data_IF_605505378014
#
_entry.id   IF_605505378014
#
_cell.length_a   1.000
_cell.length_b   1.000
_cell.length_c   1.000
_cell.angle_alpha   90.00
_cell.angle_beta   90.00
_cell.angle_gamma   90.00
#
_symmetry.space_group_name_H-M   'P 1'
#
loop_
_entity.id
_entity.type
_entity.pdbx_description
1 polymer ?
#
# COMPACT_ATOMS: atom_id res chain seq x y z
N UNK A 1 -2.17 -18.82 10.40
CA UNK A 1 -3.75 -17.89 10.73
C UNK A 1 -3.87 -18.03 12.28
N UNK A 2 -2.99 -16.60 12.67
CA UNK A 2 -3.27 -15.99 14.08
C UNK A 2 -4.95 -15.29 14.66
N UNK A 3 -5.52 -15.02 13.35
CA UNK A 3 -6.63 -14.61 14.00
C UNK A 3 -7.61 -15.88 13.76
N UNK A 4 -7.86 -16.75 13.24
CA UNK A 4 -8.80 -17.63 13.56
C UNK A 4 -8.47 -18.66 14.37
N UNK A 5 -7.00 -18.55 14.82
CA UNK A 5 -6.67 -19.45 15.77
C UNK A 5 -6.99 -18.83 17.40
N UNK A 6 -6.80 -17.46 17.50
CA UNK A 6 -7.30 -16.15 18.49
C UNK A 6 -8.51 -16.69 18.84
N UNK A 7 -9.52 -16.35 17.76
CA UNK A 7 -11.36 -16.05 17.93
C UNK A 7 -11.44 -18.20 18.10
N UNK A 8 -11.10 -19.13 18.07
CA UNK A 8 -11.45 -20.40 18.36
C UNK A 8 -10.98 -20.43 19.71
N UNK A 9 -9.38 -19.96 19.83
CA UNK A 9 -9.54 -20.46 21.34
C UNK A 9 -10.41 -19.68 22.40
N UNK A 10 -10.89 -18.27 22.02
CA UNK A 10 -11.75 -17.49 22.94
C UNK A 10 -13.11 -18.02 23.03
N UNK A 11 -13.74 -18.59 21.87
CA UNK A 11 -15.00 -19.13 21.67
C UNK A 11 -15.25 -20.88 22.57
N UNK A 12 -13.99 -21.14 22.64
CA UNK A 12 -13.94 -22.46 23.17
C UNK A 12 -14.36 -22.62 24.87
N UNK A 13 -13.47 -21.58 25.39
CA UNK A 13 -13.77 -20.87 26.75
C UNK A 13 -15.37 -20.45 26.54
N UNK A 14 -15.78 -19.39 25.99
CA UNK A 14 -16.72 -19.18 25.99
C UNK A 14 -17.90 -18.91 24.75
N UNK A 15 -18.91 -19.50 24.56
CA UNK A 15 -19.55 -20.02 22.87
C UNK A 15 -20.18 -19.12 22.41
N UNK A 16 -21.07 -18.02 23.31
CA UNK A 16 -21.28 -16.82 22.55
C UNK A 16 -20.76 -15.16 23.18
N UNK A 17 -19.84 -15.25 23.49
CA UNK A 17 -19.07 -14.36 23.32
C UNK A 17 -18.05 -13.72 22.26
N UNK A 18 -18.63 -13.36 21.31
CA UNK A 18 -18.00 -12.81 20.07
C UNK A 18 -17.34 -11.77 20.10
N UNK A 19 -17.81 -10.53 20.80
CA UNK A 19 -17.07 -9.33 20.76
C UNK A 19 -15.23 -9.88 21.95
N UNK A 20 -15.46 -10.41 22.55
CA UNK A 20 -14.47 -11.10 23.29
C UNK A 20 -13.13 -12.07 22.52
N UNK A 21 -14.11 -12.50 21.52
CA UNK A 21 -13.18 -13.50 20.26
C UNK A 21 -12.35 -12.51 19.77
N UNK A 22 -13.27 -11.73 19.16
CA UNK A 22 -12.42 -10.34 18.25
C UNK A 22 -11.76 -9.99 18.84
N UNK A 23 -12.31 -9.26 20.10
CA UNK A 23 -10.82 -8.44 20.91
C UNK A 23 -9.46 -9.92 21.22
N UNK A 24 -9.86 -11.24 20.78
CA UNK A 24 -8.72 -11.53 21.06
C UNK A 24 -7.43 -11.76 19.99
N UNK A 25 -8.03 -10.69 18.74
CA UNK A 25 -6.72 -10.62 17.77
C UNK A 25 -6.13 -9.31 18.44
N UNK A 26 -5.03 -9.39 18.00
CA UNK A 26 -3.73 -8.52 17.94
C UNK A 26 -4.61 -7.02 17.22
N UNK A 27 -4.31 -5.95 18.53
CA UNK A 27 -4.78 -4.43 17.51
C UNK A 27 -4.47 -4.38 16.00
N UNK A 28 -3.06 -5.24 15.71
CA UNK A 28 -2.77 -4.55 14.25
C UNK A 28 -3.80 -4.94 13.33
N UNK A 29 -4.27 -6.42 13.56
CA UNK A 29 -4.60 -7.27 12.69
C UNK A 29 -6.04 -6.75 12.79
N UNK A 30 -6.46 -6.29 13.80
CA UNK A 30 -8.23 -5.67 13.81
C UNK A 30 -8.25 -4.66 13.12
N UNK A 31 -7.53 -3.53 13.42
CA UNK A 31 -7.61 -2.28 12.50
C UNK A 31 -7.41 -2.24 10.93
N UNK A 32 -6.39 -3.57 10.66
CA UNK A 32 -7.00 -3.99 9.37
C UNK A 32 -7.90 -4.07 8.52
N UNK A 33 -9.11 -4.35 9.42
CA UNK A 33 -10.33 -4.60 8.98
C UNK A 33 -11.04 -3.13 8.75
N UNK A 34 -11.08 -2.20 9.44
CA UNK A 34 -11.20 -1.11 9.11
C UNK A 34 -10.24 -0.42 8.03
N UNK A 35 -9.21 -0.12 8.30
CA UNK A 35 -8.57 0.36 7.22
C UNK A 35 -8.86 -0.43 5.75
N UNK A 36 -9.12 -1.44 5.74
CA UNK A 36 -9.56 -2.15 4.27
C UNK A 36 -11.11 -1.51 4.11
N UNK A 37 -11.79 -1.53 5.13
CA UNK A 37 -13.31 -0.66 4.72
C UNK A 37 -13.23 0.79 4.02
N UNK A 38 -12.05 1.86 4.94
CA UNK A 38 -11.47 2.73 4.79
C UNK A 38 -11.37 2.89 3.12
N UNK A 39 -9.89 2.00 3.20
CA UNK A 39 -9.83 2.04 1.60
C UNK A 39 -10.84 1.57 0.48
N UNK A 40 -11.78 0.79 1.06
CA UNK A 40 -13.12 0.78 0.02
C UNK A 40 -13.54 1.87 -0.41
N UNK A 41 -14.18 2.55 0.60
CA UNK A 41 -14.91 3.77 0.14
C UNK A 41 -13.93 4.61 -0.37
N UNK A 42 -12.67 4.72 -0.11
CA UNK A 42 -12.09 5.90 -0.86
C UNK A 42 -11.50 5.31 -2.35
N UNK A 43 -11.27 3.74 -2.63
CA UNK A 43 -11.41 3.50 -3.66
C UNK A 43 -12.56 3.92 -4.96
N UNK A 44 -13.93 3.40 -4.33
CA UNK A 44 -15.26 3.83 -4.82
C UNK A 44 -15.29 5.72 -5.17
N UNK A 45 -15.03 6.17 -4.04
CA UNK A 45 -15.08 7.68 -4.26
C UNK A 45 -13.93 7.89 -5.54
N UNK A 46 -12.86 7.85 -5.69
CA UNK A 46 -11.83 8.37 -6.19
C UNK A 46 -12.51 7.81 -7.86
N UNK A 47 -12.62 6.90 -8.00
CA UNK A 47 -13.47 6.07 -9.09
C UNK A 47 -14.19 6.72 -9.63
N UNK A 48 -15.36 7.28 -8.88
CA UNK A 48 -16.27 8.14 -8.94
C UNK A 48 -15.59 9.62 -9.41
N UNK A 49 -14.81 10.06 -8.97
CA UNK A 49 -14.68 11.14 -9.00
C UNK A 49 -13.70 10.83 -10.58
N UNK A 50 -12.65 10.46 -11.24
CA UNK A 50 -11.94 10.56 -12.16
C UNK A 50 -13.08 10.27 -13.31
N UNK A 51 -14.14 9.52 -13.34
CA UNK A 51 -15.29 9.41 -13.84
C UNK A 51 -16.26 10.69 -14.64
N UNK A 52 -16.24 11.06 -13.19
CA UNK A 52 -17.44 12.00 -13.64
C UNK A 52 -16.19 13.63 -13.69
N UNK A 53 -15.12 13.91 -13.55
CA UNK A 53 -14.28 15.10 -13.77
C UNK A 53 -13.28 15.34 -14.33
N UNK A 54 -12.58 13.78 -14.93
CA UNK A 54 -11.57 13.35 -15.37
C UNK A 54 -10.05 13.31 -14.65
N UNK A 55 -9.30 13.55 -15.37
CA UNK A 55 -7.84 13.17 -14.58
C UNK A 55 -6.76 14.20 -14.86
N UNK A 56 -6.92 15.27 -15.91
CA UNK A 56 -6.32 16.41 -15.83
C UNK A 56 -6.44 17.65 -15.60
N UNK A 57 -7.44 18.14 -14.72
CA UNK A 57 -8.40 19.09 -13.83
C UNK A 57 -8.78 19.20 -12.46
N UNK A 58 -8.06 20.07 -11.92
CA UNK A 58 -8.72 20.20 -10.61
C UNK A 58 -10.22 21.36 -10.68
N UNK A 59 -11.13 20.41 -9.56
CA UNK A 59 -12.66 21.13 -10.00
C UNK A 59 -13.25 21.60 -8.68
N UNK A 60 -14.24 22.62 -8.84
CA UNK A 60 -14.91 23.16 -7.07
C UNK A 60 -14.95 22.56 -6.54
N UNK A 61 -14.81 22.31 -5.31
CA UNK A 61 -14.70 21.17 -4.37
C UNK A 61 -13.77 20.06 -4.02
N UNK A 62 -13.42 20.15 -4.94
CA UNK A 62 -12.09 19.01 -4.22
C UNK A 62 -11.31 19.31 -3.23
N UNK A 63 -10.41 18.52 -2.92
CA UNK A 63 -10.02 18.84 -1.59
C UNK A 63 -8.29 18.50 -1.90
N UNK A 64 -7.52 19.65 -1.83
CA UNK A 64 -6.03 19.94 -2.17
C UNK A 64 -4.69 19.98 -0.80
N UNK A 65 -4.04 19.82 -0.96
CA UNK A 65 -2.57 19.68 0.20
C UNK A 65 -2.10 21.38 -0.34
N UNK A 66 -2.46 21.69 0.92
CA UNK A 66 -2.17 23.80 1.26
C UNK A 66 -0.29 23.46 0.60
N UNK A 67 -0.16 24.12 -0.56
CA UNK A 67 1.72 24.72 0.15
C UNK A 67 1.67 25.98 0.79
N UNK A 68 2.74 26.06 1.69
CA UNK A 68 2.85 26.46 2.87
C UNK A 68 2.75 27.97 3.31
N UNK A 69 1.91 28.70 2.03
CA UNK A 69 1.28 30.06 1.76
C UNK A 69 -0.07 29.76 1.97
N UNK A 70 -1.08 29.25 3.09
CA UNK A 70 -2.16 29.37 2.70
C UNK A 70 -3.12 30.17 4.33
N UNK A 71 -2.78 31.37 4.09
CA UNK A 71 -3.74 32.20 5.12
C UNK A 71 -5.24 32.23 4.61
N UNK A 72 -6.04 31.47 4.87
CA UNK A 72 -7.72 30.94 5.25
C UNK A 72 -8.31 30.48 6.17
N UNK A 73 -9.64 31.25 6.20
CA UNK A 73 -10.33 30.65 7.32
C UNK A 73 -10.32 29.29 7.54
N UNK A 74 -10.60 28.66 6.62
CA UNK A 74 -10.51 26.90 6.68
C UNK A 74 -9.97 26.25 6.38
N UNK A 75 -8.88 26.07 7.24
CA UNK A 75 -7.49 25.52 7.24
C UNK A 75 -8.25 24.67 8.36
N UNK A 76 -7.98 22.99 8.64
CA UNK A 76 -8.23 22.04 8.82
C UNK A 76 -6.25 21.52 8.78
N UNK A 77 -6.37 21.55 10.23
CA UNK A 77 -4.95 20.79 10.92
C UNK A 77 -5.38 18.93 10.94
N UNK A 78 -4.21 18.81 10.40
CA UNK A 78 -4.33 17.69 10.47
C UNK A 78 -2.55 16.87 11.25
N UNK A 79 -2.47 15.76 12.22
CA UNK A 79 -1.94 15.16 12.38
C UNK A 79 -1.57 13.72 11.45
N UNK A 80 -0.79 13.27 11.00
CA UNK A 80 -0.71 12.37 10.31
C UNK A 80 0.29 11.04 10.88
N UNK A 81 -0.99 10.44 11.73
CA UNK A 81 0.14 9.10 12.08
C UNK A 81 0.32 8.29 11.42
N UNK A 82 1.94 8.70 10.47
CA UNK A 82 1.96 7.40 9.89
C UNK A 82 1.70 6.23 10.58
N UNK A 83 1.42 5.14 9.29
CA UNK A 83 0.94 3.49 9.93
C UNK A 83 1.91 3.11 10.54
N UNK A 84 2.87 3.62 11.63
CA UNK A 84 3.36 2.94 12.89
C UNK A 84 2.73 3.05 14.08
N UNK A 85 1.72 2.76 14.27
CA UNK A 85 1.20 3.06 15.56
C UNK A 85 1.76 2.01 16.75
N UNK A 86 2.77 2.98 17.11
CA UNK A 86 4.25 2.38 18.60
C UNK A 86 2.65 1.81 19.47
N UNK A 87 3.06 0.66 19.54
CA UNK A 87 2.21 0.05 20.54
C UNK A 87 2.37 0.67 22.34
N UNK A 88 1.20 1.76 22.15
CA UNK A 88 1.51 2.06 24.10
C UNK A 88 0.90 1.20 24.67
N UNK A 89 1.88 0.23 24.95
CA UNK A 89 1.85 -1.05 25.97
C UNK A 89 1.39 -0.09 27.16
N UNK A 90 0.12 -0.23 27.40
CA UNK A 90 -0.49 -0.04 28.92
C UNK A 90 0.15 -1.37 29.64
N UNK A 91 1.23 -1.26 30.57
CA UNK A 91 1.45 -1.67 31.35
C UNK A 91 2.39 -0.83 32.56
N UNK A 92 1.56 -0.54 33.26
CA UNK A 92 2.26 0.11 34.51
C UNK A 92 3.62 -0.43 34.98
N UNK A 93 4.85 0.30 35.11
CA UNK A 93 5.73 0.30 35.54
C UNK A 93 7.47 1.04 35.18
N UNK A 94 8.01 2.32 35.26
CA UNK A 94 9.43 2.32 35.43
C UNK A 94 10.34 1.68 34.98
N UNK A 95 11.22 1.88 34.43
CA UNK A 95 12.44 2.75 34.02
C UNK A 95 12.83 2.51 33.03
N UNK A 96 14.08 3.62 32.67
CA UNK A 96 15.38 3.88 31.92
C UNK A 96 15.51 3.00 30.55
N UNK A 97 15.48 4.02 29.19
CA UNK A 97 16.56 3.64 28.09
C UNK A 97 16.16 3.87 26.59
N UNK A 98 16.49 4.98 26.08
CA UNK A 98 16.90 5.63 24.98
C UNK A 98 15.74 6.10 23.99
N UNK A 99 15.92 7.34 24.20
CA UNK A 99 15.96 8.46 22.81
C UNK A 99 16.11 7.43 21.73
N UNK A 100 14.75 7.32 21.03
CA UNK A 100 15.03 7.54 19.52
C UNK A 100 14.06 8.20 18.75
N UNK A 101 14.68 8.77 17.71
CA UNK A 101 13.63 10.46 17.07
C UNK A 101 12.70 9.95 16.76
N UNK A 102 11.95 10.93 17.25
CA UNK A 102 10.49 10.51 16.87
C UNK A 102 10.37 11.68 15.60
N UNK A 103 9.92 10.90 14.41
CA UNK A 103 9.95 11.85 13.37
C UNK A 103 8.61 13.18 13.32
N UNK A 104 9.87 13.97 13.19
CA UNK A 104 8.86 15.50 12.99
C UNK A 104 7.41 15.41 12.45
N UNK A 105 6.59 15.57 12.80
CA UNK A 105 5.10 15.59 12.74
C UNK A 105 4.84 16.61 11.61
N UNK A 106 4.63 15.88 10.11
CA UNK A 106 4.68 16.87 9.44
C UNK A 106 2.51 16.79 9.39
N UNK A 107 2.58 18.07 9.77
CA UNK A 107 1.08 18.50 9.74
C UNK A 107 0.14 18.56 7.99
N UNK A 108 -0.54 17.71 7.99
CA UNK A 108 -1.03 17.82 6.56
C UNK A 108 -2.01 19.19 6.84
N UNK A 109 -2.09 19.92 6.04
CA UNK A 109 -2.99 21.00 5.99
C UNK A 109 -3.67 21.20 4.79
N UNK A 110 -4.98 20.77 4.81
CA UNK A 110 -6.11 20.62 3.53
C UNK A 110 -7.21 21.55 3.45
N UNK A 111 -6.85 21.99 2.43
CA UNK A 111 -7.90 23.18 1.72
C UNK A 111 -9.33 22.24 0.79
N UNK A 112 -10.64 23.01 1.03
CA UNK A 112 -11.73 22.82 -0.17
C UNK A 112 -11.50 24.26 -1.08
N UNK A 113 -11.18 23.57 -2.35
CA UNK A 113 -10.69 24.37 -3.66
C UNK A 113 -11.91 25.09 -4.07
N UNK A 114 -11.92 26.30 -3.82
CA UNK A 114 -13.14 27.71 -4.32
C UNK A 114 -12.67 27.61 -5.92
N UNK A 115 -13.83 28.82 -6.08
CA UNK A 115 -13.80 29.08 -7.91
C UNK A 115 -12.25 30.36 -8.26
N UNK A 116 -11.99 31.24 -7.00
CA UNK A 116 -10.83 31.90 -7.34
C UNK A 116 -9.25 31.13 -7.21
N UNK A 117 -9.62 29.65 -6.23
CA UNK A 117 -8.27 28.76 -6.56
C UNK A 117 -8.04 28.52 -7.75
N UNK A 118 -9.19 28.24 -8.61
CA UNK A 118 -9.15 27.48 -10.29
C UNK A 118 -8.32 28.66 -10.64
N UNK A 119 -9.08 30.07 -10.88
CA UNK A 119 -8.67 31.19 -11.39
C UNK A 119 -6.75 31.43 -11.34
N UNK A 120 -6.61 31.56 -10.15
CA UNK A 120 -4.97 31.48 -10.05
C UNK A 120 -4.12 30.05 -10.18
N UNK A 121 -4.70 29.38 -10.58
CA UNK A 121 -4.53 27.99 -11.39
C UNK A 121 -3.07 27.66 -10.20
N UNK A 122 -3.05 27.69 -9.13
CA UNK A 122 -1.98 27.60 -8.05
C UNK A 122 -2.24 25.95 -7.60
N UNK A 123 -3.01 25.46 -7.83
CA UNK A 123 -2.98 23.88 -7.57
C UNK A 123 -2.86 23.06 -8.98
N UNK A 124 -2.48 22.09 -8.67
CA UNK A 124 -1.95 20.98 -9.80
C UNK A 124 -2.71 19.63 -9.44
N UNK A 125 -3.54 18.86 -10.44
CA UNK A 125 -3.86 17.49 -9.91
C UNK A 125 -3.05 16.85 -9.03
N UNK A 126 -1.98 16.70 -9.01
CA UNK A 126 -1.07 15.63 -8.34
C UNK A 126 -1.26 16.39 -7.03
N UNK A 127 -1.65 17.84 -6.55
CA UNK A 127 -2.30 18.07 -4.93
C UNK A 127 -3.83 17.52 -4.71
N UNK A 128 -4.27 16.91 -5.53
CA UNK A 128 -5.47 16.31 -4.65
C UNK A 128 -5.84 15.34 -4.39
N UNK A 129 -6.46 15.46 -3.23
CA UNK A 129 -6.53 14.17 -2.00
C UNK A 129 -8.04 13.99 -1.94
N UNK A 130 -8.23 12.96 -1.37
CA UNK A 130 -9.49 12.18 -1.03
C UNK A 130 -9.52 11.84 0.40
N UNK A 131 -10.48 11.93 1.37
CA UNK A 131 -10.43 11.38 2.61
C UNK A 131 -10.35 10.18 2.64
N UNK A 132 -9.94 9.37 3.80
CA UNK A 132 -9.96 8.09 4.46
C UNK A 132 -10.80 8.68 5.91
N UNK A 133 -12.12 8.06 5.87
CA UNK A 133 -12.90 8.39 7.10
C UNK A 133 -12.82 8.31 8.27
N UNK A 134 -13.09 9.07 8.63
CA UNK A 134 -12.38 9.69 9.98
C UNK A 134 -13.23 10.57 10.96
N UNK A 135 -12.71 10.69 12.39
CA UNK A 135 -13.09 11.95 13.16
C UNK A 135 -12.55 13.27 12.87
N UNK A 136 -11.56 13.59 12.65
CA UNK A 136 -10.65 14.34 12.16
C UNK A 136 -10.54 14.19 10.22
N UNK A 137 -11.44 14.03 9.70
CA UNK A 137 -11.54 14.58 8.15
C UNK A 137 -12.79 15.50 7.51
N UNK A 138 -11.99 16.26 6.79
CA UNK A 138 -13.04 16.45 5.78
C UNK A 138 -13.76 16.03 4.57
N UNK A 139 -14.44 16.62 3.95
CA UNK A 139 -15.12 15.86 2.80
C UNK A 139 -15.33 16.63 1.66
N UNK A 140 -14.77 16.61 0.53
CA UNK A 140 -15.05 17.85 -0.96
C UNK A 140 -16.56 18.12 -0.31
N UNK A 141 -16.76 19.66 -0.88
CA UNK A 141 -17.41 19.96 -0.84
C UNK A 141 -18.78 19.64 -2.33
N UNK A 142 -18.20 19.13 -2.85
CA UNK A 142 -18.81 18.26 -5.00
C UNK A 142 -19.33 17.10 -4.61
N UNK A 143 -19.88 16.36 -5.61
CA UNK A 143 -21.34 14.92 -5.54
C UNK A 143 -20.18 13.83 -4.73
N UNK A 144 -18.74 13.86 -4.27
CA UNK A 144 -17.85 13.16 -4.18
C UNK A 144 -18.16 12.65 -2.46
N UNK A 145 -18.73 14.11 -2.18
CA UNK A 145 -18.98 13.43 -0.48
C UNK A 145 -20.38 12.74 -0.31
N UNK A 146 -20.97 12.71 -1.25
CA UNK A 146 -22.46 11.72 -1.55
C UNK A 146 -22.25 10.47 -1.57
N UNK A 147 -20.52 10.51 -2.42
CA UNK A 147 -20.32 8.74 -2.72
C UNK A 147 -20.25 8.31 -1.09
N UNK A 148 -19.41 8.80 -0.16
CA UNK A 148 -18.99 8.47 0.99
C UNK A 148 -20.15 8.03 1.57
N UNK A 149 -21.10 8.67 2.00
CA UNK A 149 -22.47 8.68 2.28
C UNK A 149 -23.19 7.60 2.41
N UNK A 150 -23.48 7.61 0.79
CA UNK A 150 -24.46 6.74 0.50
C UNK A 150 -24.27 5.36 0.62
N UNK A 151 -22.47 4.75 0.16
CA UNK A 151 -21.63 3.40 0.21
C UNK A 151 -21.73 3.10 2.23
N UNK A 152 -22.16 4.23 2.89
CA UNK A 152 -21.27 3.80 4.29
C UNK A 152 -22.76 3.66 4.56
N UNK A 153 -24.47 4.46 4.40
CA UNK A 153 -25.60 4.33 4.86
C UNK A 153 -25.77 2.77 4.08
N UNK A 154 -25.47 2.37 2.66
CA UNK A 154 -26.05 1.11 2.61
C UNK A 154 -25.22 -0.14 3.28
N UNK A 155 -24.06 0.14 3.92
CA UNK A 155 -23.98 -0.82 4.65
C UNK A 155 -24.16 -0.52 6.38
N UNK A 156 -25.22 0.03 6.49
CA UNK A 156 -25.50 0.76 8.32
C UNK A 156 -24.68 1.63 9.30
N UNK A 157 -23.74 2.42 8.28
CA UNK A 157 -22.23 2.92 8.69
C UNK A 157 -22.77 4.87 8.82
N UNK A 158 -22.72 5.84 9.97
CA UNK A 158 -23.05 6.61 9.88
C UNK A 158 -21.26 6.92 10.06
N UNK A 159 -20.90 8.19 8.75
CA UNK A 159 -19.46 8.76 9.03
C UNK A 159 -19.48 9.72 9.91
N UNK A 160 -20.21 10.72 10.36
CA UNK A 160 -20.37 11.65 11.63
C UNK A 160 -20.40 10.77 13.10
N UNK A 161 -21.40 10.11 13.58
CA UNK A 161 -21.74 9.77 14.35
C UNK A 161 -21.11 8.54 14.72
N UNK A 162 -20.49 8.23 16.26
CA UNK A 162 -19.90 6.96 16.56
C UNK A 162 -20.96 6.16 16.73
N UNK A 163 -21.53 5.45 16.04
CA UNK A 163 -22.63 4.37 16.47
C UNK A 163 -21.97 3.25 17.15
N UNK A 164 -20.99 2.85 17.33
CA UNK A 164 -20.92 1.54 17.56
C UNK A 164 -19.91 1.77 19.06
N UNK A 165 -20.75 0.80 19.93
CA UNK A 165 -20.38 0.57 21.46
C UNK A 165 -19.23 0.17 21.64
N UNK A 166 -18.13 0.14 21.12
CA UNK A 166 -16.74 -0.44 21.48
C UNK A 166 -16.28 0.59 20.41
N UNK A 167 -15.66 1.47 20.63
CA UNK A 167 -14.51 2.57 20.32
C UNK A 167 -13.61 2.21 19.02
N UNK A 168 -12.80 1.12 19.08
CA UNK A 168 -11.71 -0.03 18.86
C UNK A 168 -12.71 -0.48 17.54
N UNK A 169 -13.73 -0.53 17.41
CA UNK A 169 -13.98 -1.16 15.50
C UNK A 169 -14.82 -0.02 15.04
N UNK A 170 -14.91 1.55 15.28
CA UNK A 170 -15.82 2.28 15.26
C UNK A 170 -14.91 3.36 14.08
N UNK A 171 -15.52 3.00 13.14
CA UNK A 171 -14.43 4.05 11.84
C UNK A 171 -14.07 5.44 12.94
N UNK A 172 -15.07 6.31 13.53
CA UNK A 172 -14.93 7.10 14.03
C UNK A 172 -14.26 7.25 15.25
N UNK A 173 -13.78 6.57 15.57
CA UNK A 173 -12.60 6.39 16.76
C UNK A 173 -10.85 6.24 15.76
N UNK A 174 -11.03 6.45 15.01
CA UNK A 174 -9.65 6.80 14.59
C UNK A 174 -9.93 7.93 13.88
N UNK A 175 -8.79 8.49 13.77
CA UNK A 175 -8.19 9.91 13.26
C UNK A 175 -8.87 10.52 11.71
N UNK A 176 -8.40 9.13 10.95
CA UNK A 176 -9.04 9.62 9.17
C UNK A 176 -7.20 9.70 8.66
N UNK A 177 -7.82 10.40 7.64
CA UNK A 177 -6.73 10.49 6.88
C UNK A 177 -6.76 11.35 5.26
N UNK A 178 -5.41 11.63 5.03
CA UNK A 178 -5.60 12.13 3.69
C UNK A 178 -5.10 11.23 2.55
N UNK A 179 -5.51 10.65 1.39
CA UNK A 179 -4.17 9.93 0.33
C UNK A 179 -4.69 10.78 -0.82
N UNK A 180 -3.38 11.50 -2.02
CA UNK A 180 -2.89 11.61 -3.24
C UNK A 180 -3.89 10.47 -3.76
N UNK A 181 -4.83 11.14 -4.80
CA UNK A 181 -5.58 10.44 -5.88
C UNK A 181 -5.06 9.87 -6.62
N UNK A 182 -3.56 11.01 -7.29
CA UNK A 182 -2.61 10.71 -8.64
C UNK A 182 -1.48 10.45 -7.80
N UNK A 183 -0.77 10.11 -8.23
CA UNK A 183 0.86 9.49 -8.08
C UNK A 183 1.19 9.43 -8.83
N UNK A 184 2.43 10.39 -8.93
CA UNK A 184 3.38 9.93 -10.38
C UNK A 184 4.86 9.27 -9.90
N UNK A 185 5.27 8.08 -10.33
CA UNK A 185 6.27 7.38 -10.24
C UNK A 185 7.67 8.56 -10.16
N UNK A 186 8.84 8.41 -9.39
CA UNK A 186 9.93 8.90 -9.45
C UNK A 186 10.75 8.21 -10.28
N UNK A 187 11.95 8.89 -11.26
CA UNK A 187 13.06 8.06 -11.65
C UNK A 187 12.86 6.91 -12.68
N UNK A 188 11.48 7.12 -13.67
CA UNK A 188 11.12 6.02 -14.28
C UNK A 188 12.28 5.21 -15.16
N UNK A 189 12.59 4.53 -15.16
CA UNK A 189 13.49 3.69 -16.20
C UNK A 189 12.62 2.64 -16.86
N UNK A 190 12.62 2.07 -18.32
CA UNK A 190 12.67 0.73 -18.48
C UNK A 190 13.19 0.69 -19.87
N UNK A 191 12.90 -0.72 -19.66
CA UNK A 191 14.02 -1.28 -21.57
C UNK A 191 13.24 -2.84 -21.64
N UNK A 192 13.85 -3.04 -22.73
CA UNK A 192 12.86 -3.94 -23.59
C UNK A 192 14.04 -5.44 -23.79
N UNK A 193 13.74 -6.27 -23.20
CA UNK A 193 14.98 -7.52 -23.18
C UNK A 193 13.92 -8.83 -23.94
N UNK A 194 14.90 -9.25 -25.00
CA UNK A 194 14.41 -10.25 -25.64
C UNK A 194 15.06 -11.98 -25.16
N UNK A 195 13.98 -12.97 -24.41
CA UNK A 195 14.65 -14.02 -24.16
C UNK A 195 13.94 -15.28 -24.59
N UNK A 196 14.98 -16.27 -24.47
CA UNK A 196 14.14 -17.37 -25.40
C UNK A 196 13.49 -18.28 -23.45
N UNK A 197 14.64 -18.71 -23.08
CA UNK A 197 14.60 -19.40 -21.79
C UNK A 197 13.39 -18.61 -20.62
N UNK A 198 12.21 -18.87 -19.72
CA UNK A 198 11.93 -18.63 -19.58
C UNK A 198 11.88 -18.75 -17.98
N UNK A 199 12.72 -19.85 -17.42
CA UNK A 199 13.15 -19.73 -16.32
C UNK A 199 14.66 -19.12 -15.90
N UNK A 200 15.24 -18.37 -16.93
CA UNK A 200 15.99 -17.40 -16.44
C UNK A 200 15.87 -16.10 -15.90
N UNK A 201 16.18 -16.05 -14.81
CA UNK A 201 15.77 -14.30 -14.11
C UNK A 201 16.42 -13.69 -15.14
N UNK A 202 15.86 -12.27 -15.14
CA UNK A 202 15.83 -11.22 -16.22
C UNK A 202 16.99 -10.33 -15.31
N UNK A 203 16.88 -10.18 -14.38
CA UNK A 203 17.17 -9.11 -13.06
C UNK A 203 18.10 -9.92 -12.10
N UNK A 204 18.99 -9.21 -12.22
CA UNK A 204 19.91 -9.28 -10.72
C UNK A 204 19.53 -9.72 -9.18
N UNK A 205 19.26 -10.61 -8.39
CA UNK A 205 19.30 -10.04 -7.28
C UNK A 205 20.39 -9.07 -6.58
N UNK A 206 20.32 -8.85 -4.97
CA UNK A 206 21.07 -8.39 -4.09
C UNK A 206 22.49 -9.17 -3.92
N UNK A 207 22.07 -10.37 -3.63
CA UNK A 207 22.62 -11.67 -3.46
C UNK A 207 23.40 -11.97 -4.94
N UNK A 208 23.20 -11.85 -5.50
CA UNK A 208 23.92 -12.50 -7.05
C UNK A 208 24.98 -11.28 -7.20
N UNK A 209 24.39 -9.79 -6.72
CA UNK A 209 25.36 -8.85 -7.15
C UNK A 209 26.54 -9.22 -5.90
N UNK A 210 26.03 -9.51 -4.38
CA UNK A 210 27.33 -9.89 -3.44
C UNK A 210 28.27 -10.87 -3.75
N UNK A 211 27.68 -11.99 -4.44
CA UNK A 211 28.56 -13.01 -4.60
C UNK A 211 29.36 -13.23 -5.52
N UNK A 212 29.33 -12.01 -6.45
CA UNK A 212 29.99 -11.76 -7.88
C UNK A 212 31.13 -11.12 -7.08
N UNK A 213 30.72 -10.22 -5.93
CA UNK A 213 31.36 -9.26 -5.34
C UNK A 213 32.74 -10.31 -4.64
N UNK A 214 32.09 -11.29 -3.49
CA UNK A 214 32.82 -11.94 -2.85
C UNK A 214 34.00 -13.31 -4.08
N UNK A 215 33.56 -13.57 -5.03
CA UNK A 215 34.00 -14.01 -5.87
C UNK A 215 35.38 -13.16 -6.55
N UNK A 216 35.02 -11.62 -6.74
CA UNK A 216 36.12 -10.63 -7.27
C UNK A 216 37.12 -10.51 -6.47
N UNK A 217 36.75 -10.42 -5.20
CA UNK A 217 38.02 -9.82 -3.71
C UNK A 217 38.66 -11.56 -3.71
N UNK A 218 38.35 -12.90 -4.31
CA UNK A 218 39.96 -14.01 -3.96
C UNK A 218 40.56 -13.69 -5.78
N UNK A 219 41.42 -12.90 -5.37
CA UNK A 219 42.37 -13.11 -6.49
C UNK A 219 42.86 -14.23 -7.35
N UNK A 220 43.23 -14.39 -8.56
CA UNK A 220 43.04 -15.51 -8.98
C UNK A 220 44.58 -15.84 -8.95
N UNK A 221 45.15 -16.98 -7.57
CA UNK A 221 46.73 -16.95 -7.56
C UNK A 221 47.09 -18.04 -6.39
N UNK A 222 45.12 -19.15 -5.75
CA UNK A 222 45.71 -20.28 -5.43
C UNK A 222 44.75 -21.46 -5.80
N UNK A 223 45.42 -22.36 -6.54
CA UNK A 223 44.62 -23.48 -6.87
C UNK A 223 44.33 -24.35 -5.89
N UNK A 224 42.80 -24.51 -6.29
CA UNK A 224 42.44 -25.57 -4.80
C UNK A 224 42.91 -26.59 -4.32
N UNK A 225 43.67 -26.03 -2.98
CA UNK A 225 43.89 -27.77 -2.24
C UNK A 225 42.24 -28.47 -1.76
N UNK A 226 42.60 -29.61 -2.39
CA UNK A 226 41.73 -30.56 -2.10
C UNK A 226 41.49 -30.61 -0.87
N UNK A 227 40.08 -30.03 -0.42
CA UNK A 227 39.50 -30.45 0.92
C UNK A 227 38.60 -29.83 1.55
N UNK A 228 38.15 -29.03 0.97
CA UNK A 228 36.81 -27.82 2.34
C UNK A 228 35.44 -27.46 0.47
N UNK A 229 35.28 -28.53 -0.29
CA UNK A 229 34.12 -28.91 -0.96
C UNK A 229 33.44 -29.90 -0.39
N UNK A 230 33.49 -30.19 1.16
CA UNK A 230 31.70 -30.75 1.82
C UNK A 230 30.97 -30.07 2.64
N UNK A 231 30.12 -29.08 1.76
CA UNK A 231 28.58 -29.16 2.55
C UNK A 231 27.89 -27.95 2.01
N UNK A 232 27.32 -28.40 0.29
CA UNK A 232 26.24 -27.63 0.48
C UNK A 232 25.84 -28.24 -1.11
N UNK A 233 24.84 -29.34 -1.17
CA UNK A 233 24.13 -28.85 -2.26
C UNK A 233 24.47 -30.07 -3.34
N UNK A 234 24.45 -31.40 -3.32
CA UNK A 234 23.51 -32.65 -3.87
C UNK A 234 22.16 -32.54 -4.52
N UNK A 235 22.41 -31.90 -5.37
CA UNK A 235 21.35 -31.95 -6.15
C UNK A 235 21.79 -33.10 -7.68
N UNK A 236 21.08 -33.88 -7.36
CA UNK A 236 21.62 -35.30 -8.03
C UNK A 236 21.04 -35.00 -9.70
N UNK A 237 22.13 -35.09 -10.81
CA UNK A 237 21.70 -35.03 -11.76
C UNK A 237 20.89 -36.27 -12.13
N UNK A 238 20.13 -36.24 -12.17
CA UNK A 238 19.15 -37.74 -13.12
C UNK A 238 19.02 -36.63 -14.61
N UNK A 239 19.97 -37.39 -15.07
CA UNK A 239 19.91 -37.28 -16.45
C UNK A 239 18.50 -38.13 -17.29
N UNK A 240 17.51 -37.54 -17.13
CA UNK A 240 16.34 -37.63 -18.08
C UNK A 240 16.29 -36.84 -19.08
N UNK A 241 17.32 -37.32 -20.18
CA UNK A 241 17.16 -36.45 -22.12
C UNK A 241 15.43 -37.18 -22.14
N UNK A 242 14.32 -36.08 -21.70
CA UNK A 242 12.62 -36.35 -22.36
C UNK A 242 13.05 -34.60 -23.10
N UNK A 243 13.57 -34.93 -24.76
CA UNK A 243 13.13 -34.16 -25.66
C UNK A 243 11.52 -33.85 -25.25
N UNK A 244 11.61 -32.25 -25.45
CA UNK A 244 11.11 -31.51 -26.08
C UNK A 244 11.25 -30.37 -26.51
N UNK A 245 11.95 -30.04 -27.32
CA UNK A 245 12.49 -29.05 -28.15
C UNK A 245 11.35 -28.49 -29.12
N UNK A 246 10.47 -28.07 -28.25
CA UNK A 246 9.48 -27.01 -28.38
C UNK A 246 10.47 -25.60 -28.58
N UNK A 247 11.03 -25.50 -29.80
CA UNK A 247 11.30 -24.29 -30.12
C UNK A 247 10.55 -23.17 -29.53
N UNK A 248 11.01 -22.66 -28.25
CA UNK A 248 10.23 -21.30 -27.71
C UNK A 248 10.82 -20.32 -28.63
N UNK A 249 9.63 -19.76 -29.43
CA UNK A 249 9.91 -18.31 -29.92
C UNK A 249 10.52 -17.19 -29.32
N UNK A 250 11.59 -16.48 -29.84
CA UNK A 250 11.71 -15.03 -28.82
C UNK A 250 10.97 -14.20 -28.08
N UNK A 251 10.64 -14.35 -26.79
CA UNK A 251 9.82 -13.72 -26.41
C UNK A 251 10.59 -12.37 -25.62
N UNK A 252 9.52 -11.35 -25.73
CA UNK A 252 9.80 -9.91 -24.93
C UNK A 252 9.69 -9.92 -23.59
N UNK A 253 10.40 -9.32 -23.24
CA UNK A 253 10.64 -8.65 -21.68
C UNK A 253 10.30 -7.60 -21.39
N UNK A 254 9.34 -6.51 -20.81
CA UNK A 254 9.52 -5.40 -19.95
C UNK A 254 10.21 -4.99 -18.89
N UNK A 255 11.22 -4.96 -18.44
CA UNK A 255 12.13 -4.32 -17.37
C UNK A 255 11.59 -2.81 -17.50
N UNK A 256 11.34 -2.32 -15.67
CA UNK A 256 11.07 -1.08 -15.27
C UNK A 256 11.94 -0.86 -13.80
N UNK A 257 12.50 -0.09 -14.01
CA UNK A 257 12.63 0.69 -12.74
C UNK A 257 11.93 1.80 -12.32
N UNK A 258 11.36 2.05 -10.92
CA UNK A 258 10.56 3.28 -10.65
C UNK A 258 10.41 3.17 -8.71
N UNK A 259 10.69 5.07 -8.68
CA UNK A 259 10.53 5.07 -6.72
C UNK A 259 9.08 5.25 -6.68
N UNK A 260 8.90 4.82 -6.06
CA UNK A 260 7.12 5.05 -5.24
C UNK A 260 7.73 5.59 -4.09
N UNK A 261 6.42 7.19 -3.23
CA UNK A 261 6.28 6.83 -2.20
C UNK A 261 5.78 6.19 -1.16
N UNK A 262 5.52 6.45 0.26
CA UNK A 262 5.05 5.38 1.17
C UNK A 262 3.92 5.16 0.85
N UNK A 263 3.01 3.89 1.24
CA UNK A 263 1.55 4.10 0.89
C UNK A 263 1.04 3.62 -0.62
N UNK A 264 1.73 3.61 -1.65
CA UNK A 264 1.38 3.59 -3.00
C UNK A 264 1.95 1.84 -2.95
N UNK A 265 1.69 1.14 -4.34
CA UNK A 265 1.15 0.01 -4.94
C UNK A 265 1.89 -0.17 -6.54
N UNK A 266 2.98 -0.53 -6.74
CA UNK A 266 3.64 -0.86 -7.76
C UNK A 266 2.39 -1.51 -8.88
N UNK A 267 1.50 -2.41 -8.21
CA UNK A 267 0.54 -3.21 -9.00
C UNK A 267 -0.21 -2.25 -9.42
N UNK A 268 -0.74 -1.16 -9.11
CA UNK A 268 -1.21 0.07 -9.66
C UNK A 268 -0.59 0.83 -10.81
N UNK A 269 0.71 1.02 -10.79
CA UNK A 269 1.12 1.86 -11.81
C UNK A 269 1.28 1.04 -13.32
N UNK A 270 1.60 -1.06 -12.51
CA UNK A 270 1.61 -1.54 -13.91
C UNK A 270 0.51 -2.17 -14.17
N UNK A 271 -1.07 -2.11 -14.02
CA UNK A 271 -2.27 -1.79 -13.96
C UNK A 271 -2.70 -0.82 -15.15
N UNK A 272 -2.23 -0.07 -14.72
CA UNK A 272 -2.27 1.23 -15.29
C UNK A 272 -1.49 1.42 -16.91
N UNK A 273 -0.05 0.90 -16.91
CA UNK A 273 0.56 0.68 -17.84
C UNK A 273 -0.22 -0.59 -19.05
N UNK A 274 -0.57 -1.34 -18.22
CA UNK A 274 -0.78 -2.42 -19.11
C UNK A 274 -2.54 -2.61 -19.43
N UNK A 275 -3.63 -1.75 -18.80
CA UNK A 275 -4.98 -1.37 -18.95
C UNK A 275 -5.49 -3.14 -18.85
N UNK A 276 -4.89 -3.87 -18.20
CA UNK A 276 -4.96 -5.43 -17.32
C UNK A 276 -5.67 -5.20 -15.99
N UNK A 277 -6.31 -6.43 -15.99
CA UNK A 277 -6.26 -6.69 -14.10
C UNK A 277 -4.90 -7.53 -13.40
N UNK A 278 -4.45 -7.00 -12.52
CA UNK A 278 -3.65 -7.39 -11.85
C UNK A 278 -3.65 -8.28 -10.59
N UNK A 279 -5.09 -9.23 -11.14
CA UNK A 279 -5.21 -10.05 -10.09
C UNK A 279 -4.42 -11.66 -10.17
N UNK A 280 -4.05 -12.35 -9.16
CA UNK A 280 -3.41 -13.43 -9.46
C UNK A 280 -4.10 -14.33 -10.23
N UNK A 281 -5.76 -14.39 -10.06
CA UNK A 281 -6.53 -15.34 -11.13
C UNK A 281 -6.34 -15.09 -12.80
N UNK A 282 -6.25 -13.38 -13.12
CA UNK A 282 -6.15 -13.27 -14.08
C UNK A 282 -4.63 -13.77 -14.64
N UNK A 283 -4.13 -13.04 -13.95
CA UNK A 283 -2.36 -13.60 -14.42
C UNK A 283 -2.40 -14.84 -14.54
N UNK A 284 -3.13 -16.12 -13.93
CA UNK A 284 -2.88 -17.55 -14.18
C UNK A 284 -3.32 -18.08 -15.43
N UNK A 285 -4.58 -17.25 -15.73
CA UNK A 285 -5.77 -17.31 -16.76
C UNK A 285 -4.37 -17.28 -18.30
N UNK A 286 -3.82 -16.31 -18.35
CA UNK A 286 -2.66 -15.60 -19.18
C UNK A 286 -1.53 -16.43 -19.21
N UNK A 287 -1.10 -17.29 -18.33
CA UNK A 287 -0.03 -18.41 -18.65
C UNK A 287 -1.01 -19.74 -18.74
N UNK A 288 -2.03 -19.97 -19.14
CA UNK A 288 -2.70 -21.11 -19.30
C UNK A 288 -3.25 -21.59 -20.86
N UNK A 289 -3.46 -20.19 -20.99
CA UNK A 289 -3.49 -19.74 -22.71
C UNK A 289 -2.25 -20.16 -23.86
#
# INVERSE_FOLDING_TARGET
>A
MVAERAILQCLKKNQANYLQALKGIPRTLRMMYVHSYQSYLWNHAVSFRVQKHGFDQVVVGDLVLCKENCTGNETSYFECENGSENATNDNTNIDEVSETDIPEETHILVKVVNEEDIKSGTYSVDDVVLPLPGSRVIYPSNEIAKVYHDLAEKDGIKLAECTHNVKEFSITSMTGGYRRVFQKPKEFEWELLSYTDGTQPLVETDWDIIAKSMRNSQEPGTEPDDKDIIMSREVSQSEEDLDSSTAQGSQMALKMSFTLPASCYATMAVRELLRSSTSVAYHKSLNES
#
